data_IF_084143816432
#
_entry.id   IF_084143816432
#
_cell.length_a   1.000
_cell.length_b   1.000
_cell.length_c   1.000
_cell.angle_alpha   90.00
_cell.angle_beta   90.00
_cell.angle_gamma   90.00
#
_symmetry.space_group_name_H-M   'P 1'
#
loop_
_entity.id
_entity.type
_entity.pdbx_description
1 polymer ?
#
# COMPACT_ATOMS: atom_id res chain seq x y z
N UNK A 1 4.88 -12.25 8.49
CA UNK A 1 4.47 -13.07 7.70
C UNK A 1 3.73 -14.06 8.48
N UNK A 2 4.15 -14.77 9.41
CA UNK A 2 4.06 -15.91 9.96
C UNK A 2 2.32 -16.03 10.55
N UNK A 3 1.86 -15.02 11.21
CA UNK A 3 0.59 -15.18 11.61
C UNK A 3 -0.13 -15.04 10.42
N UNK A 4 -0.36 -14.17 9.12
CA UNK A 4 -0.58 -14.26 8.21
C UNK A 4 -1.11 -15.92 7.15
N UNK A 5 0.66 -16.22 7.68
CA UNK A 5 0.37 -17.54 6.79
C UNK A 5 -0.53 -18.66 7.35
N UNK A 6 -0.46 -18.51 8.84
CA UNK A 6 -1.28 -19.35 10.11
C UNK A 6 -2.39 -19.13 9.73
N UNK A 7 -2.82 -18.23 9.40
CA UNK A 7 -4.40 -17.81 9.31
C UNK A 7 -4.89 -18.10 7.25
N UNK A 8 -4.01 -18.51 6.47
CA UNK A 8 -4.06 -19.04 5.14
C UNK A 8 -3.83 -18.10 4.55
N UNK A 9 -3.70 -16.67 4.89
CA UNK A 9 -2.97 -15.99 3.98
C UNK A 9 -1.62 -16.09 3.38
N UNK A 10 -1.58 -15.97 1.93
CA UNK A 10 -0.07 -15.71 0.80
C UNK A 10 -0.01 -14.63 0.56
N UNK A 11 0.43 -13.31 1.27
CA UNK A 11 0.66 -12.26 1.07
C UNK A 11 2.11 -11.78 0.22
N UNK A 12 2.09 -11.34 -0.99
CA UNK A 12 2.48 -10.86 -2.22
C UNK A 12 3.23 -9.77 -1.69
N UNK A 13 2.85 -8.48 -1.43
CA UNK A 13 3.21 -7.28 -1.38
C UNK A 13 3.46 -6.63 0.51
N UNK A 14 3.80 -6.01 0.17
CA UNK A 14 4.64 -4.71 1.37
C UNK A 14 4.37 -3.61 0.97
N UNK A 15 3.28 -2.63 1.81
CA UNK A 15 3.47 -1.45 1.18
C UNK A 15 3.92 -0.48 2.10
N UNK A 16 4.99 0.72 2.00
CA UNK A 16 5.75 1.27 2.92
C UNK A 16 5.35 2.49 2.52
N UNK A 17 5.42 3.97 3.50
CA UNK A 17 5.98 5.19 3.40
C UNK A 17 7.15 5.47 2.66
N UNK A 18 7.47 6.48 1.94
CA UNK A 18 9.05 6.83 1.04
C UNK A 18 9.57 6.83 2.63
N UNK A 19 9.93 7.18 3.39
CA UNK A 19 10.73 7.01 4.95
C UNK A 19 11.11 5.79 5.41
N UNK A 20 10.09 5.36 5.87
CA UNK A 20 10.24 3.86 6.05
C UNK A 20 10.74 2.27 4.65
N UNK A 21 10.69 3.00 3.49
CA UNK A 21 11.24 2.32 2.32
C UNK A 21 12.23 2.58 2.42
N UNK A 22 13.30 4.01 2.99
CA UNK A 22 14.45 3.79 2.83
C UNK A 22 15.32 3.53 3.80
N UNK A 23 14.58 3.77 5.13
CA UNK A 23 15.09 2.71 6.60
C UNK A 23 15.28 1.48 6.33
N UNK A 24 14.28 0.20 5.59
CA UNK A 24 13.79 -0.22 5.04
C UNK A 24 15.18 -1.65 3.96
N UNK A 25 15.81 -0.37 3.17
CA UNK A 25 17.12 0.01 2.38
C UNK A 25 17.89 -0.30 3.14
N UNK A 26 18.41 0.96 3.94
CA UNK A 26 19.39 0.98 4.46
C UNK A 26 19.53 0.06 5.82
N UNK A 27 18.76 -0.64 6.36
CA UNK A 27 18.91 -2.09 7.58
C UNK A 27 19.66 -3.25 6.90
N UNK A 28 18.84 -3.04 5.46
CA UNK A 28 19.08 -4.44 5.02
C UNK A 28 20.44 -4.37 4.55
N UNK A 29 21.33 -3.06 3.94
CA UNK A 29 22.85 -2.99 3.73
C UNK A 29 23.41 -3.03 4.91
N UNK A 30 23.43 -2.47 6.02
CA UNK A 30 23.51 -2.20 7.16
C UNK A 30 24.12 -3.75 8.27
N UNK A 31 23.12 -4.33 8.26
CA UNK A 31 22.99 -5.58 9.35
C UNK A 31 24.00 -6.95 8.59
N UNK A 32 23.49 -6.95 6.92
CA UNK A 32 24.07 -8.46 6.35
C UNK A 32 25.54 -8.15 5.77
N UNK A 33 26.01 -7.49 6.02
CA UNK A 33 27.27 -7.06 5.34
C UNK A 33 27.13 -7.37 3.78
N UNK A 34 26.16 -7.20 3.28
CA UNK A 34 26.05 -7.39 1.88
C UNK A 34 26.41 -6.06 1.11
N UNK A 35 27.29 -6.77 0.40
CA UNK A 35 28.52 -5.89 -0.80
C UNK A 35 27.61 -5.31 -1.46
N UNK A 36 27.70 -3.87 -1.60
CA UNK A 36 26.85 -3.00 -2.57
C UNK A 36 26.89 -3.43 -3.90
N UNK A 37 25.97 -4.40 -4.01
CA UNK A 37 25.72 -5.10 -5.49
C UNK A 37 25.78 -4.35 -6.66
N UNK A 38 26.55 -4.10 -7.24
CA UNK A 38 27.49 -3.67 -8.59
C UNK A 38 26.80 -4.10 -9.57
N UNK A 39 25.82 -3.91 -10.41
CA UNK A 39 25.28 -4.42 -11.43
C UNK A 39 26.35 -4.61 -12.38
N UNK A 40 25.82 -5.31 -13.52
CA UNK A 40 27.51 -5.95 -14.73
C UNK A 40 27.39 -4.34 -15.56
N UNK A 41 26.60 -3.21 -14.78
CA UNK A 41 26.45 -1.80 -16.38
C UNK A 41 27.16 -0.73 -15.05
N UNK A 42 27.76 -1.42 -13.85
CA UNK A 42 28.54 -0.32 -13.09
C UNK A 42 27.74 0.59 -12.41
N UNK A 43 26.33 0.22 -12.49
CA UNK A 43 25.44 1.05 -11.50
C UNK A 43 25.12 0.42 -9.91
N UNK A 44 25.05 1.59 -9.33
CA UNK A 44 24.82 1.25 -7.51
C UNK A 44 23.60 1.07 -7.55
N UNK A 45 23.10 -0.08 -7.05
CA UNK A 45 21.90 -0.43 -6.57
C UNK A 45 21.84 -0.33 -4.66
N UNK A 46 20.94 0.21 -4.15
CA UNK A 46 20.79 0.21 -2.92
C UNK A 46 19.13 -0.26 -2.64
N UNK A 47 18.82 -0.27 -3.03
CA UNK A 47 17.24 -0.33 -2.84
C UNK A 47 16.65 -2.21 -2.87
N UNK A 48 15.95 -2.58 -2.10
CA UNK A 48 15.38 -3.64 -1.91
C UNK A 48 13.86 -3.73 -2.58
N UNK A 49 13.82 -4.14 -3.54
CA UNK A 49 12.79 -4.30 -4.18
C UNK A 49 11.76 -5.75 -4.18
N UNK A 50 12.49 -6.48 -4.01
CA UNK A 50 12.04 -8.03 -3.33
C UNK A 50 12.75 -8.80 -1.76
N UNK A 51 11.67 -8.79 -0.97
CA UNK A 51 12.41 -9.33 0.31
C UNK A 51 11.60 -10.67 0.28
N UNK A 52 12.49 -11.83 0.17
CA UNK A 52 12.27 -13.02 0.51
C UNK A 52 12.16 -13.99 1.98
N UNK A 53 11.21 -14.31 2.57
CA UNK A 53 10.94 -14.72 3.51
C UNK A 53 10.64 -16.21 3.78
N UNK A 54 11.40 -17.23 4.55
CA UNK A 54 10.21 -18.27 5.16
C UNK A 54 9.34 -18.44 4.44
N UNK A 55 7.95 -18.11 3.94
CA UNK A 55 6.80 -17.64 3.98
C UNK A 55 5.91 -17.33 2.71
N UNK A 56 7.19 -16.91 1.57
CA UNK A 56 6.87 -16.22 0.57
C UNK A 56 8.10 -15.10 0.06
N UNK A 57 8.13 -14.66 -0.83
CA UNK A 57 7.93 -13.48 -1.38
C UNK A 57 7.56 -11.99 -1.46
N UNK A 58 8.10 -11.26 -0.78
CA UNK A 58 7.50 -9.95 -0.64
C UNK A 58 8.15 -8.84 -1.84
N UNK A 59 6.86 -8.58 -2.56
CA UNK A 59 7.33 -6.95 -3.52
C UNK A 59 7.66 -5.85 -2.56
N UNK A 60 8.01 -5.06 -2.32
CA UNK A 60 8.27 -3.72 -1.85
C UNK A 60 7.60 -2.72 -2.30
N UNK A 61 6.59 -1.98 -1.82
CA UNK A 61 6.05 -0.68 -2.79
C UNK A 61 6.02 0.43 -2.10
N UNK A 62 6.71 1.11 -2.35
CA UNK A 62 6.52 2.39 -1.72
C UNK A 62 4.71 3.46 -2.26
N UNK A 63 4.46 4.35 -1.17
CA UNK A 63 3.50 4.74 -1.35
C UNK A 63 3.47 6.05 -0.78
N UNK A 64 3.43 7.12 -1.53
CA UNK A 64 3.38 8.08 -1.26
C UNK A 64 2.19 8.90 -0.39
N UNK A 65 0.83 8.29 -0.44
CA UNK A 65 -0.10 8.77 0.12
C UNK A 65 0.43 8.54 1.88
N UNK A 66 0.82 7.32 2.56
CA UNK A 66 1.21 6.69 4.02
C UNK A 66 2.74 8.11 4.34
N UNK A 67 2.96 8.76 3.39
CA UNK A 67 3.98 9.56 3.88
C UNK A 67 3.48 11.02 4.05
N UNK A 68 1.94 11.12 4.09
CA UNK A 68 1.03 12.16 4.15
C UNK A 68 0.73 12.55 5.21
N UNK A 69 1.39 12.59 6.26
CA UNK A 69 0.79 13.04 7.91
C UNK A 69 -0.40 14.27 7.95
N UNK A 70 -1.61 13.70 7.94
CA UNK A 70 -2.72 14.98 8.58
C UNK A 70 -3.04 14.82 9.22
N UNK A 71 -2.10 14.54 10.88
CA UNK A 71 -2.02 14.94 11.33
C UNK A 71 -1.06 15.54 12.37
N UNK A 72 -1.16 16.38 13.80
CA UNK A 72 -0.20 17.00 14.65
C UNK A 72 0.33 16.06 15.14
N UNK A 73 2.19 16.01 15.04
CA UNK A 73 2.90 14.87 14.65
C UNK A 73 2.80 14.48 16.79
N UNK A 74 2.29 13.44 17.10
CA UNK A 74 2.41 13.10 18.59
C UNK A 74 0.69 12.63 18.83
N UNK A 75 0.30 13.02 17.98
CA UNK A 75 -1.27 12.44 18.04
C UNK A 75 -1.46 10.85 17.94
N UNK A 76 -2.73 10.26 18.22
CA UNK A 76 -3.35 8.33 17.97
C UNK A 76 -3.35 8.77 16.67
N UNK A 77 -3.81 9.55 15.40
CA UNK A 77 -3.90 9.69 14.80
C UNK A 77 -3.01 10.00 13.24
N UNK A 78 -1.24 9.69 13.89
CA UNK A 78 -0.41 9.65 13.19
C UNK A 78 0.53 8.75 12.89
N UNK A 79 -0.18 7.37 12.09
CA UNK A 79 0.31 6.34 12.35
C UNK A 79 0.66 5.88 11.01
N UNK A 80 0.14 6.67 9.73
CA UNK A 80 0.26 6.71 8.73
C UNK A 80 1.73 6.36 8.06
N UNK A 81 2.75 7.42 8.42
CA UNK A 81 4.45 7.23 8.59
C UNK A 81 5.01 6.32 9.10
N UNK A 82 4.66 5.63 10.28
CA UNK A 82 5.16 4.71 11.02
C UNK A 82 4.12 3.02 10.75
N UNK A 83 3.72 2.71 9.71
CA UNK A 83 3.09 1.80 9.31
C UNK A 83 3.27 1.46 8.07
N UNK A 84 3.48 -0.37 8.53
CA UNK A 84 3.83 -1.37 7.30
C UNK A 84 2.18 -1.99 6.73
N UNK A 85 2.02 -1.81 5.84
CA UNK A 85 0.69 -2.60 5.33
C UNK A 85 1.34 -4.20 4.65
N UNK A 86 0.71 -5.54 4.64
CA UNK A 86 1.31 -6.52 4.19
C UNK A 86 -0.01 -6.90 3.65
N UNK A 87 -0.01 -7.41 2.32
CA UNK A 87 -1.21 -8.07 1.92
C UNK A 87 -1.05 -8.04 0.19
N UNK A 88 -2.37 -9.18 0.29
CA UNK A 88 -2.30 -9.48 -0.82
C UNK A 88 -3.47 -8.98 -1.86
N UNK A 89 -2.98 -8.09 -3.42
CA UNK A 89 -3.88 -7.70 -3.96
C UNK A 89 -5.23 -8.42 -4.80
N UNK A 90 -5.16 -9.65 -4.57
CA UNK A 90 -6.70 -10.69 -4.82
C UNK A 90 -7.69 -10.08 -3.93
N UNK A 91 -6.95 -10.48 -2.65
CA UNK A 91 -8.50 -9.90 -1.85
C UNK A 91 -8.93 -8.45 -1.55
N UNK A 92 -8.69 -7.73 -2.25
CA UNK A 92 -9.23 -6.47 -2.55
C UNK A 92 -10.08 -6.31 -3.68
N UNK A 93 -10.89 -5.79 -3.84
CA UNK A 93 -11.81 -5.21 -4.98
C UNK A 93 -12.62 -4.31 -4.44
N UNK A 94 -13.12 -3.59 -5.77
CA UNK A 94 -13.93 -2.04 -5.74
C UNK A 94 -15.31 -2.75 -6.07
N UNK A 95 -16.48 -2.73 -5.38
CA UNK A 95 -17.92 -3.28 -5.58
C UNK A 95 -17.84 -2.10 -6.31
N UNK A 96 -19.16 -1.72 -7.20
CA UNK A 96 -19.69 -0.90 -7.85
C UNK A 96 -21.43 -1.09 -7.51
N UNK A 97 -22.25 -0.49 -6.66
CA UNK A 97 -23.87 -0.04 -6.84
C UNK A 97 -24.19 0.25 -8.56
N UNK A 98 -23.91 1.18 -8.85
CA UNK A 98 -24.16 1.68 -9.86
C UNK A 98 -22.81 2.37 -10.56
N UNK A 99 -22.78 1.92 -11.13
CA UNK A 99 -21.33 2.72 -12.52
C UNK A 99 -21.65 3.87 -12.84
N UNK A 100 -20.70 4.91 -12.97
CA UNK A 100 -20.49 6.10 -13.59
C UNK A 100 -21.24 6.20 -14.90
N UNK A 101 -22.28 6.95 -14.16
CA UNK A 101 -23.80 7.60 -15.53
C UNK A 101 -23.93 9.09 -15.66
N UNK A 102 -24.11 9.40 -16.57
CA UNK A 102 -24.51 10.68 -16.93
C UNK A 102 -26.18 10.73 -16.52
N UNK A 103 -26.88 11.46 -15.38
CA UNK A 103 -28.25 11.35 -15.75
C UNK A 103 -29.00 13.02 -15.89
N UNK A 104 -29.76 12.79 -17.10
CA UNK A 104 -30.10 14.04 -17.05
C UNK A 104 -31.23 14.52 -16.07
N UNK A 105 -31.22 15.64 -15.89
CA UNK A 105 -31.58 16.40 -14.69
C UNK A 105 -33.02 17.17 -15.17
N UNK A 106 -33.01 17.55 -16.35
CA UNK A 106 -34.21 18.58 -17.00
C UNK A 106 -33.40 19.30 -17.17
N UNK A 107 -34.21 20.44 -18.29
CA UNK A 107 -33.95 21.47 -18.42
C UNK A 107 -34.48 23.24 -17.64
N UNK A 108 -33.86 23.40 -16.80
CA UNK A 108 -34.01 24.98 -15.72
C UNK A 108 -33.95 25.93 -16.72
N UNK A 109 -35.38 26.93 -17.64
CA UNK A 109 -35.12 27.82 -17.90
C UNK A 109 -34.18 27.31 -19.89
N UNK A 110 -33.58 28.12 -20.31
CA UNK A 110 -32.86 28.18 -21.65
C UNK A 110 -31.31 27.08 -21.21
N UNK A 111 -31.52 26.28 -19.93
CA UNK A 111 -29.91 25.71 -19.57
C UNK A 111 -30.13 23.98 -19.64
N UNK A 112 -29.51 23.30 -19.88
CA UNK A 112 -29.79 21.36 -19.61
C UNK A 112 -28.60 21.46 -18.71
N UNK A 113 -29.41 20.41 -17.62
CA UNK A 113 -28.22 20.20 -16.31
C UNK A 113 -28.48 19.27 -16.02
N UNK A 114 -27.29 17.85 -16.54
CA UNK A 114 -26.58 16.82 -16.42
C UNK A 114 -26.10 16.74 -14.98
N UNK A 115 -26.22 15.17 -14.39
CA UNK A 115 -25.89 15.33 -12.71
C UNK A 115 -25.04 13.66 -13.16
N UNK A 116 -23.13 13.86 -13.06
CA UNK A 116 -22.84 12.58 -12.56
C UNK A 116 -23.08 11.69 -11.52
N UNK A 117 -22.86 10.50 -11.40
CA UNK A 117 -23.74 9.51 -10.48
C UNK A 117 -22.50 8.40 -10.14
N UNK A 118 -22.01 7.84 -9.10
CA UNK A 118 -21.32 6.79 -8.96
C UNK A 118 -21.56 6.71 -7.68
N UNK A 119 -21.40 5.23 -7.42
CA UNK A 119 -21.88 4.82 -5.59
C UNK A 119 -20.66 3.12 -6.08
N UNK A 120 -19.85 3.20 -5.92
CA UNK A 120 -18.83 2.31 -5.15
C UNK A 120 -18.26 1.79 -3.95
N UNK A 121 -17.76 1.02 -3.66
CA UNK A 121 -17.28 0.97 -2.01
C UNK A 121 -15.81 -0.33 -2.42
N UNK A 122 -14.73 0.06 -1.28
CA UNK A 122 -13.57 -0.69 -1.20
C UNK A 122 -14.17 -1.98 -0.81
N UNK A 123 -14.00 -3.25 -1.16
CA UNK A 123 -14.16 -4.30 -0.48
C UNK A 123 -12.78 -5.14 -0.13
N UNK A 124 -12.84 -5.37 1.19
CA UNK A 124 -11.33 -6.79 1.90
C UNK A 124 -12.72 -7.86 1.54
N UNK A 125 -11.82 -9.09 1.05
CA UNK A 125 -12.53 -10.23 0.54
C UNK A 125 -11.97 -11.33 1.73
N UNK A 126 -10.56 -11.25 2.63
CA UNK A 126 -10.04 -11.88 3.17
C UNK A 126 -9.45 -10.95 4.12
N UNK A 127 -10.01 -10.28 4.96
CA UNK A 127 -9.17 -8.96 6.34
C UNK A 127 -8.14 -9.94 7.06
N UNK A 128 -8.29 -11.12 7.43
CA UNK A 128 -7.13 -12.37 8.29
C UNK A 128 -6.23 -12.67 7.11
N UNK A 129 -5.89 -12.49 5.95
CA UNK A 129 -5.12 -12.81 4.86
C UNK A 129 -4.03 -11.35 4.54
N UNK A 130 -4.38 -10.64 5.60
CA UNK A 130 -3.54 -9.27 5.52
C UNK A 130 -3.16 -8.69 6.55
N UNK A 131 -2.26 -7.96 7.08
CA UNK A 131 -1.45 -8.16 7.74
C UNK A 131 -1.11 -6.37 8.26
N UNK A 132 -1.09 -5.50 9.13
CA UNK A 132 -0.27 -4.30 9.39
C UNK A 132 0.69 -4.02 10.43
N UNK A 133 1.75 -3.57 10.87
CA UNK A 133 2.83 -3.36 11.74
C UNK A 133 2.60 -1.58 12.06
N UNK A 134 2.69 -1.65 12.92
CA UNK A 134 2.40 -0.04 13.68
C UNK A 134 3.20 0.24 14.19
N UNK A 135 3.96 1.47 14.38
CA UNK A 135 4.74 1.79 15.32
C UNK A 135 6.44 1.59 15.39
N UNK A 136 6.69 1.94 13.52
CA UNK A 136 7.90 1.69 13.45
C UNK A 136 8.38 3.15 13.28
N UNK A 137 9.52 3.41 13.40
CA UNK A 137 10.86 4.25 14.28
C UNK A 137 11.70 4.71 13.64
#
# INVERSE_FOLDING_TARGET
MQKIYEQGGKATKIMLSPKLRRDFSDLMVSDSGVRRNIDSDGKLRQSVDIYMSDFGDLMVVPNYIMGLTTGTAGTADDHSDSCALIYDPQWFAVASLRPLAEVDVGQKGDSTVGMLVEENTFEVKNPLGCGAIYGLK
#
